data_IF_471668927804
#
_entry.id   IF_471668927804
#
_cell.length_a   1.000
_cell.length_b   1.000
_cell.length_c   1.000
_cell.angle_alpha   90.00
_cell.angle_beta   90.00
_cell.angle_gamma   90.00
#
_symmetry.space_group_name_H-M   'P 1'
#
loop_
_entity.id
_entity.type
_entity.pdbx_description
1 polymer ?
#
# COMPACT_ATOMS: atom_id res chain seq x y z
N UNK A 1 0.48 27.99 6.15
CA UNK A 1 0.38 27.29 5.56
C UNK A 1 0.71 26.89 4.45
N UNK A 2 1.97 26.00 4.07
CA UNK A 2 2.49 25.51 3.16
C UNK A 2 1.43 24.62 2.53
N UNK A 3 1.31 24.92 1.20
CA UNK A 3 0.15 23.64 0.64
C UNK A 3 0.62 22.58 0.81
N UNK A 4 0.19 21.57 1.09
CA UNK A 4 0.85 20.11 1.54
C UNK A 4 0.56 19.88 -0.02
N UNK A 5 1.67 19.34 -1.21
CA UNK A 5 1.04 19.14 -2.57
C UNK A 5 0.34 17.69 -1.93
N UNK A 6 -0.58 17.53 -2.53
CA UNK A 6 -1.13 16.47 -2.40
C UNK A 6 -1.32 15.53 -4.16
N UNK A 7 -0.81 14.00 -4.07
CA UNK A 7 -0.46 13.45 -5.00
C UNK A 7 -1.41 12.64 -5.45
N UNK A 8 -1.83 12.20 -6.79
CA UNK A 8 -2.58 11.77 -6.76
C UNK A 8 -1.67 10.31 -7.83
N UNK A 9 -1.74 8.79 -7.42
CA UNK A 9 -0.76 7.98 -8.04
C UNK A 9 -1.49 6.96 -8.84
N UNK A 10 -1.45 6.99 -9.99
CA UNK A 10 -2.28 5.41 -10.69
C UNK A 10 -1.76 4.15 -10.08
N UNK A 11 -3.05 3.26 -9.50
CA UNK A 11 -2.37 2.08 -8.64
C UNK A 11 -2.49 1.35 -9.78
N UNK A 12 -1.44 0.22 -10.17
CA UNK A 12 -1.38 -1.01 -10.59
C UNK A 12 -1.69 -2.27 -9.21
N UNK A 13 -2.57 -2.61 -9.38
CA UNK A 13 -3.44 -3.60 -8.51
C UNK A 13 -3.55 -5.10 -9.58
N UNK A 14 -2.95 -5.97 -8.86
CA UNK A 14 -3.03 -7.35 -9.68
C UNK A 14 -4.10 -8.29 -8.36
N UNK A 15 -4.63 -8.53 -9.37
CA UNK A 15 -6.18 -9.43 -8.73
C UNK A 15 -6.26 -10.20 -9.85
N UNK A 16 -7.03 -11.93 -9.31
CA UNK A 16 -7.28 -12.74 -9.86
C UNK A 16 -7.97 -12.59 -11.34
N UNK A 17 -7.21 -12.92 -12.55
CA UNK A 17 -7.73 -12.65 -14.12
C UNK A 17 -7.25 -11.55 -14.71
N UNK A 18 -6.34 -10.65 -13.77
CA UNK A 18 -6.02 -9.55 -13.54
C UNK A 18 -4.99 -9.52 -15.20
N UNK A 19 -5.10 -8.34 -16.35
CA UNK A 19 -4.34 -8.51 -17.19
C UNK A 19 -3.21 -7.70 -16.66
N UNK A 20 -2.41 -7.71 -15.77
CA UNK A 20 -1.31 -7.13 -14.99
C UNK A 20 0.16 -6.86 -16.18
N UNK A 21 -0.08 -8.30 -17.10
CA UNK A 21 1.13 -7.48 -18.02
C UNK A 21 0.78 -6.57 -19.44
N UNK A 22 -0.10 -6.88 -19.35
CA UNK A 22 -0.89 -5.95 -20.44
C UNK A 22 -0.61 -4.45 -19.78
N UNK A 23 -0.96 -4.34 -18.69
CA UNK A 23 -1.03 -3.04 -17.88
C UNK A 23 0.23 -2.78 -17.86
N UNK A 24 1.46 -3.18 -17.52
CA UNK A 24 2.85 -2.83 -17.63
C UNK A 24 3.17 -2.34 -18.71
N UNK A 25 2.76 -2.49 -20.55
CA UNK A 25 2.68 -2.35 -21.31
C UNK A 25 2.29 -0.96 -21.52
N UNK A 26 0.82 -0.75 -21.26
CA UNK A 26 -0.08 0.29 -21.03
C UNK A 26 0.87 1.83 -20.63
N UNK A 27 1.56 1.45 -19.48
CA UNK A 27 2.42 2.24 -18.77
C UNK A 27 3.25 2.34 -19.97
N UNK A 28 4.21 1.40 -20.09
CA UNK A 28 5.38 2.03 -21.27
C UNK A 28 4.58 2.97 -22.47
N UNK A 29 3.54 2.45 -22.95
CA UNK A 29 2.90 3.00 -23.93
C UNK A 29 2.53 4.36 -23.97
N UNK A 30 2.11 5.13 -22.41
CA UNK A 30 1.88 6.32 -22.23
C UNK A 30 2.78 6.86 -21.40
N UNK A 31 4.05 5.97 -21.08
CA UNK A 31 5.24 7.06 -20.36
C UNK A 31 4.37 6.87 -19.09
N UNK A 32 3.60 6.51 -18.23
CA UNK A 32 3.33 5.97 -16.68
C UNK A 32 4.43 6.20 -16.33
N UNK A 33 5.42 6.75 -15.22
CA UNK A 33 6.42 6.62 -14.68
C UNK A 33 6.73 6.42 -12.83
N UNK A 34 5.52 6.50 -12.62
CA UNK A 34 4.90 7.19 -11.25
C UNK A 34 3.64 6.57 -10.43
N UNK A 35 4.08 5.39 -10.07
CA UNK A 35 2.39 4.47 -9.51
C UNK A 35 2.47 4.10 -8.43
N UNK A 36 1.15 3.94 -7.74
CA UNK A 36 1.70 3.30 -6.52
C UNK A 36 1.02 1.43 -6.95
N UNK A 37 1.81 0.77 -5.81
CA UNK A 37 1.97 -0.99 -6.88
C UNK A 37 1.08 -1.90 -5.66
N UNK A 38 0.21 -2.45 -5.98
CA UNK A 38 -0.56 -3.35 -5.10
C UNK A 38 -0.59 -5.03 -5.75
N UNK A 39 0.92 -5.53 -5.48
CA UNK A 39 0.83 -7.12 -6.49
C UNK A 39 0.01 -8.01 -5.53
N UNK A 40 -0.98 -7.73 -4.95
CA UNK A 40 -1.91 -8.32 -3.91
C UNK A 40 -1.92 -10.09 -3.61
N UNK A 41 -2.33 -10.49 -5.75
CA UNK A 41 -2.90 -11.61 -5.85
C UNK A 41 -1.78 -12.70 -6.16
N UNK A 42 -0.25 -12.07 -6.66
CA UNK A 42 0.93 -12.73 -7.12
C UNK A 42 1.47 -13.73 -6.25
N UNK A 43 1.74 -14.94 -6.79
CA UNK A 43 2.75 -15.50 -5.61
C UNK A 43 4.19 -15.56 -6.06
N UNK A 44 5.31 -15.50 -5.37
CA UNK A 44 6.77 -14.96 -5.55
C UNK A 44 6.72 -15.04 -6.42
N UNK A 45 6.89 -16.12 -7.90
CA UNK A 45 7.60 -16.02 -9.29
C UNK A 45 7.15 -15.50 -10.46
N UNK A 46 5.42 -14.77 -9.78
CA UNK A 46 4.90 -13.70 -10.33
C UNK A 46 5.36 -12.66 -10.24
N UNK A 47 5.38 -12.50 -8.97
CA UNK A 47 6.02 -10.83 -8.09
C UNK A 47 7.70 -10.59 -8.59
N UNK A 48 8.24 -11.72 -9.19
CA UNK A 48 9.52 -11.67 -9.86
C UNK A 48 9.65 -11.08 -11.10
N UNK A 49 8.37 -11.95 -12.03
CA UNK A 49 7.92 -11.58 -13.57
C UNK A 49 7.44 -9.92 -13.40
N UNK A 50 6.88 -9.43 -12.43
CA UNK A 50 6.08 -8.35 -12.37
C UNK A 50 7.53 -7.75 -11.89
N UNK A 51 8.42 -7.50 -11.23
CA UNK A 51 9.23 -6.45 -11.25
C UNK A 51 10.62 -6.48 -11.99
N UNK A 52 10.48 -7.74 -12.93
CA UNK A 52 11.67 -7.78 -13.94
C UNK A 52 11.09 -7.19 -15.36
N UNK A 53 9.66 -7.06 -15.25
CA UNK A 53 9.22 -5.78 -16.46
C UNK A 53 8.86 -4.88 -16.12
N UNK A 54 8.74 -4.25 -14.62
CA UNK A 54 8.66 -2.84 -14.25
C UNK A 54 10.34 -2.83 -14.54
N UNK A 55 11.59 -3.10 -14.36
CA UNK A 55 12.69 -2.97 -14.60
C UNK A 55 12.83 -1.89 -15.93
N UNK A 56 12.12 -2.67 -16.75
CA UNK A 56 12.35 -2.01 -18.30
C UNK A 56 11.50 -0.90 -18.33
N UNK A 57 11.13 0.02 -17.45
CA UNK A 57 10.50 1.23 -17.37
C UNK A 57 11.47 1.88 -16.78
N UNK A 58 12.46 2.92 -17.67
CA UNK A 58 12.94 3.62 -17.39
C UNK A 58 12.60 4.98 -16.64
N UNK A 59 13.57 5.11 -15.55
CA UNK A 59 13.14 6.33 -14.67
C UNK A 59 11.45 5.61 -13.75
N UNK A 60 11.29 4.48 -13.76
CA UNK A 60 10.23 4.30 -13.00
C UNK A 60 10.07 4.53 -11.18
N UNK A 61 9.59 5.10 -10.44
CA UNK A 61 9.09 5.47 -9.49
C UNK A 61 8.02 4.71 -8.82
N UNK A 62 7.90 3.88 -7.24
CA UNK A 62 6.96 3.65 -6.84
C UNK A 62 6.77 4.32 -5.29
N UNK A 63 6.70 5.04 -5.43
CA UNK A 63 6.42 5.55 -4.13
C UNK A 63 5.48 5.42 -2.75
N UNK A 64 4.49 4.20 -3.42
CA UNK A 64 3.61 3.14 -2.79
C UNK A 64 3.44 2.22 -3.00
N UNK A 65 3.51 1.20 -1.87
CA UNK A 65 3.45 -0.30 -1.76
C UNK A 65 2.89 -0.75 -1.00
N UNK A 66 1.87 -1.53 -1.67
CA UNK A 66 0.78 -2.55 -0.34
C UNK A 66 1.22 -3.76 -0.05
N UNK A 67 1.68 -4.03 1.07
CA UNK A 67 2.52 -5.14 1.22
C UNK A 67 1.63 -6.50 1.60
N UNK A 68 2.30 -7.55 1.34
CA UNK A 68 1.77 -8.80 1.70
C UNK A 68 2.31 -9.13 2.84
N UNK A 69 1.83 -10.11 3.76
CA UNK A 69 2.64 -10.96 4.66
C UNK A 69 3.23 -12.00 4.37
N UNK A 70 3.41 -12.45 2.88
CA UNK A 70 4.44 -13.49 2.10
C UNK A 70 5.44 -12.73 1.57
N UNK A 71 5.68 -11.54 1.75
CA UNK A 71 6.50 -10.92 0.81
C UNK A 71 8.25 -10.58 1.83
N UNK A 72 9.40 -11.05 0.77
CA UNK A 72 10.48 -11.17 1.75
C UNK A 72 11.39 -10.36 1.93
N UNK A 73 12.44 -10.22 3.01
CA UNK A 73 13.14 -8.87 2.84
C UNK A 73 13.16 -7.62 1.61
N UNK A 74 14.25 -8.56 0.63
CA UNK A 74 14.85 -8.33 -0.48
C UNK A 74 13.48 -7.37 -1.32
N UNK A 75 12.31 -7.84 -1.13
CA UNK A 75 11.35 -7.14 -1.89
C UNK A 75 10.70 -5.51 -1.55
N UNK A 76 10.84 -5.46 0.01
CA UNK A 76 11.11 -3.80 0.47
C UNK A 76 12.62 -3.42 0.38
N UNK A 77 13.46 -4.05 0.38
CA UNK A 77 14.69 -3.39 -0.30
C UNK A 77 15.16 -2.95 -1.64
N UNK A 78 14.61 -3.52 -2.14
CA UNK A 78 13.68 -3.40 -3.26
C UNK A 78 13.07 -1.97 -3.97
N UNK A 79 11.74 -1.97 -3.32
CA UNK A 79 11.14 -0.81 -3.39
C UNK A 79 11.46 0.24 -2.51
N UNK A 80 12.16 -0.01 -1.71
CA UNK A 80 12.95 1.31 -0.79
C UNK A 80 13.73 1.70 -1.44
N UNK A 81 14.99 1.22 -2.26
CA UNK A 81 16.54 1.64 -2.77
C UNK A 81 15.99 2.06 -3.79
N UNK A 82 15.50 1.14 -4.82
CA UNK A 82 15.28 1.43 -6.37
C UNK A 82 14.52 1.90 -6.65
N UNK A 83 13.00 1.60 -6.40
CA UNK A 83 12.14 2.29 -6.56
C UNK A 83 11.28 3.42 -6.14
N UNK A 84 12.45 4.21 -5.03
CA UNK A 84 11.91 5.05 -3.93
C UNK A 84 10.69 5.20 -2.83
N UNK A 85 10.14 4.06 -3.07
CA UNK A 85 9.46 3.91 -2.38
C UNK A 85 9.16 4.43 -0.96
N UNK A 86 8.13 5.54 -0.29
CA UNK A 86 8.37 5.97 1.24
C UNK A 86 6.73 5.48 1.97
N UNK A 87 6.24 5.32 1.08
CA UNK A 87 4.80 4.24 1.97
C UNK A 87 4.56 3.26 1.63
N UNK A 88 4.29 2.64 2.71
CA UNK A 88 3.69 1.01 2.71
C UNK A 88 2.59 1.39 3.23
N UNK A 89 1.42 0.41 2.91
CA UNK A 89 0.47 -0.16 3.64
C UNK A 89 0.41 -1.33 3.55
N UNK A 90 -0.16 -1.54 4.90
CA UNK A 90 -0.64 -3.43 5.41
C UNK A 90 -2.13 -3.20 5.92
N UNK A 91 -2.50 -4.48 5.38
CA UNK A 91 -3.69 -4.90 6.35
C UNK A 91 -3.40 -5.12 7.76
N UNK A 92 -4.33 -4.80 9.27
CA UNK A 92 -3.56 -4.74 10.26
C UNK A 92 -3.57 -6.34 11.01
N UNK A 93 -3.78 -6.97 10.10
CA UNK A 93 -3.63 -8.40 10.71
C UNK A 93 -2.18 -8.84 9.80
N UNK A 94 -1.67 -8.35 9.14
CA UNK A 94 -0.05 -8.81 8.67
C UNK A 94 1.18 -7.46 9.80
N UNK A 95 0.43 -6.96 11.01
CA UNK A 95 1.21 -6.52 11.65
C UNK A 95 2.12 -7.25 12.28
N UNK A 96 2.04 -8.28 13.02
CA UNK A 96 2.93 -9.48 13.77
C UNK A 96 3.79 -9.74 12.60
N UNK A 97 3.86 -9.88 11.48
CA UNK A 97 4.46 -10.12 10.72
C UNK A 97 5.75 -9.56 10.27
N UNK A 98 5.52 -7.96 10.60
CA UNK A 98 6.52 -6.82 10.05
C UNK A 98 7.15 -6.36 11.22
N UNK A 99 6.82 -6.66 12.46
CA UNK A 99 6.85 -5.79 14.14
C UNK A 99 8.32 -6.76 14.21
N UNK A 100 8.40 -7.72 13.62
CA UNK A 100 9.93 -8.83 14.24
C UNK A 100 10.61 -8.07 12.90
N UNK A 101 12.08 -8.67 13.04
CA UNK A 101 13.40 -8.36 12.15
C UNK A 101 13.24 -9.67 11.22
N UNK A 102 13.91 -9.08 10.13
CA UNK A 102 13.82 -7.39 9.80
C UNK A 102 13.77 -6.88 9.14
N UNK A 103 11.77 -6.75 9.43
CA UNK A 103 10.88 -5.84 8.54
C UNK A 103 10.81 -4.79 9.64
N UNK A 104 11.08 -4.51 11.10
CA UNK A 104 10.79 -4.09 11.70
C UNK A 104 11.91 -2.55 11.64
N UNK A 105 12.87 -2.51 11.05
CA UNK A 105 13.19 -1.18 10.47
C UNK A 105 12.34 -0.35 9.12
N UNK A 106 11.10 -0.75 8.75
CA UNK A 106 10.16 -0.39 8.02
C UNK A 106 8.94 0.18 8.53
N UNK A 107 8.75 -0.12 9.97
CA UNK A 107 7.89 0.30 10.60
C UNK A 107 7.12 1.78 10.50
N UNK A 108 7.63 2.50 11.16
CA UNK A 108 7.61 4.27 10.52
C UNK A 108 7.23 4.39 9.11
N UNK A 109 7.37 3.69 8.42
CA UNK A 109 7.02 3.97 6.33
C UNK A 109 5.66 3.07 6.29
N UNK A 110 5.08 2.47 7.38
CA UNK A 110 4.16 1.32 7.04
C UNK A 110 2.53 1.90 8.22
N UNK A 111 1.91 2.36 6.82
CA UNK A 111 1.08 2.99 6.82
C UNK A 111 -0.97 1.47 7.62
N UNK A 112 -1.31 1.62 8.59
CA UNK A 112 -2.34 0.39 8.82
C UNK A 112 -3.59 0.87 8.27
N UNK A 113 -4.23 -0.15 7.11
CA UNK A 113 -4.87 0.18 6.11
C UNK A 113 -6.52 0.09 6.85
N UNK A 114 -7.67 0.86 6.87
CA UNK A 114 -8.69 0.68 7.49
C UNK A 114 -9.79 -0.74 7.15
N UNK A 115 -9.60 -1.95 6.99
CA UNK A 115 -10.27 -2.92 6.38
C UNK A 115 -11.40 -3.16 7.56
N UNK A 116 -12.49 -4.20 7.36
CA UNK A 116 -13.61 -4.48 8.04
C UNK A 116 -12.91 -5.26 9.46
N UNK A 117 -12.24 -5.29 9.65
CA UNK A 117 -11.56 -5.92 11.13
C UNK A 117 -10.87 -4.51 11.81
N UNK A 118 -10.84 -4.55 12.78
CA UNK A 118 -10.47 -3.77 13.90
C UNK A 118 -8.86 -3.30 13.74
N UNK A 119 -8.31 -2.16 14.14
CA UNK A 119 -7.35 -1.35 14.33
C UNK A 119 -7.07 -1.40 15.64
N UNK A 120 -6.10 -1.39 15.92
CA UNK A 120 -5.26 -1.74 17.31
C UNK A 120 -4.49 -0.18 17.13
N UNK A 121 -4.80 0.62 18.50
CA UNK A 121 -3.75 1.80 18.80
C UNK A 121 -2.20 1.28 18.75
N UNK A 122 -2.16 -0.05 19.61
CA UNK A 122 -0.48 -0.16 19.89
C UNK A 122 -0.01 -0.50 18.28
N UNK A 123 -0.79 -1.16 17.62
CA UNK A 123 -0.27 -0.72 16.10
C UNK A 123 0.35 0.43 15.75
N UNK A 124 -0.86 1.24 15.51
CA UNK A 124 -0.52 2.60 15.09
C UNK A 124 0.10 3.33 15.57
N UNK A 125 0.78 3.54 16.73
CA UNK A 125 1.44 3.66 17.80
C UNK A 125 3.45 3.42 17.47
N UNK A 126 3.35 2.47 16.57
CA UNK A 126 4.74 1.90 16.10
C UNK A 126 4.75 2.57 14.95
N UNK A 127 3.72 2.41 13.50
CA UNK A 127 3.69 2.63 12.83
C UNK A 127 3.54 3.96 12.24
N UNK A 128 3.72 4.15 11.21
CA UNK A 128 3.56 6.12 9.80
C UNK A 128 2.50 6.55 10.44
N UNK A 129 1.43 5.74 10.42
CA UNK A 129 -0.10 5.36 10.71
C UNK A 129 -1.04 5.40 10.07
N UNK A 130 -2.56 5.90 9.79
CA UNK A 130 -3.36 5.40 8.47
C UNK A 130 -3.09 5.57 7.70
N UNK A 131 -3.67 4.51 6.86
CA UNK A 131 -3.82 4.32 5.40
C UNK A 131 -5.60 4.35 5.24
N UNK A 132 -5.96 5.02 4.33
CA UNK A 132 -7.44 5.50 4.50
C UNK A 132 -7.82 4.77 2.98
N UNK A 133 -8.45 3.18 3.13
CA UNK A 133 -9.17 2.45 2.16
C UNK A 133 -11.01 3.30 2.57
N UNK A 134 -11.08 4.30 1.42
CA UNK A 134 -12.37 5.52 1.60
C UNK A 134 -13.39 4.32 0.96
N UNK A 135 -13.18 2.72 0.04
CA UNK A 135 -14.35 1.96 0.03
C UNK A 135 -14.41 1.44 1.26
N UNK A 136 -13.95 0.99 1.42
CA UNK A 136 -14.07 0.33 3.16
C UNK A 136 -15.27 1.01 4.14
N UNK A 137 -14.51 2.14 4.07
CA UNK A 137 -14.97 3.39 5.12
C UNK A 137 -16.46 3.56 4.78
N UNK A 138 -17.06 4.09 3.57
CA UNK A 138 -18.15 4.42 2.82
C UNK A 138 -19.20 3.18 3.03
N UNK A 139 -18.76 2.18 2.78
CA UNK A 139 -19.45 0.82 3.30
C UNK A 139 -19.50 0.51 4.57
N UNK A 140 -18.65 0.67 5.77
CA UNK A 140 -18.67 0.29 7.14
C UNK A 140 -19.92 1.89 7.48
N UNK A 141 -19.91 3.01 6.81
CA UNK A 141 -21.25 3.65 7.23
C UNK A 141 -22.66 3.88 6.73
N UNK A 142 -22.20 3.53 5.38
CA UNK A 142 -23.67 3.28 4.94
C UNK A 142 -24.41 1.72 5.57
N UNK A 143 -23.47 0.87 5.96
CA UNK A 143 -23.87 -0.37 6.97
C UNK A 143 -24.22 0.05 8.45
N UNK A 144 -23.92 0.96 8.71
CA UNK A 144 -23.61 1.67 10.25
C UNK A 144 -23.26 1.09 11.05
N UNK A 145 -21.61 0.22 10.95
CA UNK A 145 -20.90 -0.50 11.42
C UNK A 145 -20.23 0.46 12.65
N UNK A 146 -19.86 0.05 13.47
CA UNK A 146 -19.31 0.15 14.58
C UNK A 146 -17.22 0.82 13.63
N UNK A 147 -17.32 -0.37 12.70
CA UNK A 147 -16.29 0.43 12.38
C UNK A 147 -15.67 1.34 12.02
N UNK A 148 -17.22 2.33 11.13
CA UNK A 148 -16.94 3.61 10.59
C UNK A 148 -16.65 4.59 11.68
N UNK A 149 -16.82 4.63 12.87
CA UNK A 149 -17.03 5.30 13.94
C UNK A 149 -15.23 4.93 14.57
N UNK A 150 -14.91 3.76 14.64
CA UNK A 150 -13.42 3.36 14.94
C UNK A 150 -12.52 4.40 14.31
N UNK A 151 -13.15 4.37 12.65
CA UNK A 151 -11.75 5.19 11.68
C UNK A 151 -12.31 6.05 12.02
N UNK A 152 -13.44 7.02 12.33
CA UNK A 152 -13.64 8.70 12.18
C UNK A 152 -12.87 8.72 13.43
N UNK A 153 -12.55 8.67 14.45
CA UNK A 153 -11.89 8.53 16.13
C UNK A 153 -10.08 8.49 15.91
N UNK A 154 -9.81 7.36 14.66
CA UNK A 154 -8.30 7.35 14.85
C UNK A 154 -8.19 8.22 13.71
N UNK A 155 -8.93 8.43 12.69
CA UNK A 155 -8.36 9.35 11.53
C UNK A 155 -8.52 10.66 12.76
N UNK A 156 -8.62 11.50 13.21
CA UNK A 156 -9.02 12.55 14.32
C UNK A 156 -7.48 12.12 15.21
N UNK A 157 -7.15 11.02 15.54
CA UNK A 157 -5.64 10.71 16.38
C UNK A 157 -4.55 10.49 16.06
N UNK A 158 -4.51 9.89 14.63
CA UNK A 158 -3.47 9.41 14.10
C UNK A 158 -3.10 9.94 12.70
N UNK A 159 -1.69 10.34 12.01
CA UNK A 159 -1.42 10.94 10.64
C UNK A 159 -1.89 9.76 9.79
N UNK A 160 -2.95 10.38 8.65
CA UNK A 160 -2.69 9.56 7.36
C UNK A 160 -1.40 9.98 6.41
N UNK A 161 -1.43 8.85 6.44
CA UNK A 161 -0.26 8.95 4.88
C UNK A 161 -0.30 8.34 3.76
N UNK A 162 -1.36 7.75 3.76
CA UNK A 162 -1.94 7.36 2.43
C UNK A 162 -3.26 7.52 2.33
N UNK A 163 -3.70 7.24 1.12
CA UNK A 163 -5.49 6.58 1.13
C UNK A 163 -5.26 6.37 -0.58
N UNK A 164 -6.56 5.42 -0.24
CA UNK A 164 -6.65 4.58 -1.20
C UNK A 164 -8.34 4.51 -1.62
N UNK A 165 -8.27 4.10 -3.09
CA UNK A 165 -10.27 3.96 -3.49
C UNK A 165 -9.54 2.70 -4.27
N UNK A 166 -9.90 1.62 -3.89
CA UNK A 166 -9.80 0.25 -5.18
C UNK A 166 -10.88 0.22 -5.74
N UNK A 167 -11.31 0.09 -7.26
CA UNK A 167 -11.35 -0.04 -8.02
C UNK A 167 -12.35 -1.36 -8.46
#
# INVERSE_FOLDING_TARGET
MENKKHEILLGLTTTPKSDWRGKVEEMKKFGIKRIALFPTFLEINERRELYDLLEKIDGLEVPHVHLRQDMEHWELELFRNKYGAKVFNIHGKHFAYYKKPPFDVYLPDIFIENQFYGISRQCLDMCGGLCIDFSHWESARLKKSSIAEMVDGLAGDYKIGCCMYPQ
#
